data_IF_182342367024
#
_entry.id   IF_182342367024
#
_cell.length_a   1.000
_cell.length_b   1.000
_cell.length_c   1.000
_cell.angle_alpha   90.00
_cell.angle_beta   90.00
_cell.angle_gamma   90.00
#
_symmetry.space_group_name_H-M   'P 1'
#
loop_
_entity.id
_entity.type
_entity.pdbx_description
1 polymer ?
#
# COMPACT_ATOMS: atom_id res chain seq x y z
N UNK A 1 -16.78 1.83 -1.98
CA UNK A 1 -15.97 1.69 -0.93
C UNK A 1 -14.49 2.63 -1.13
N UNK A 2 -14.17 2.80 -0.44
CA UNK A 2 -12.79 3.36 -0.38
C UNK A 2 -11.81 2.29 -0.34
N UNK A 3 -10.62 2.77 -1.09
CA UNK A 3 -9.57 1.42 -0.89
C UNK A 3 -8.32 2.24 -0.78
N UNK A 4 -7.00 1.97 -0.50
CA UNK A 4 -5.70 2.25 -0.52
C UNK A 4 -4.99 1.57 -1.51
N UNK A 5 -4.25 2.32 -1.84
CA UNK A 5 -2.80 1.47 -3.02
C UNK A 5 -1.81 1.65 -1.69
N UNK A 6 -0.86 0.85 -1.70
CA UNK A 6 0.68 0.58 -1.85
C UNK A 6 1.67 0.49 -3.07
N UNK A 7 2.34 1.78 -3.21
CA UNK A 7 3.07 1.69 -4.17
C UNK A 7 4.33 0.94 -4.11
N UNK A 8 4.92 0.45 -5.20
CA UNK A 8 6.47 0.28 -4.59
C UNK A 8 7.56 0.37 -5.50
N UNK A 9 8.54 0.00 -4.82
CA UNK A 9 9.99 0.74 -6.23
C UNK A 9 10.47 -1.03 -6.91
N UNK A 10 10.06 -1.96 -5.79
CA UNK A 10 10.43 -2.92 -6.16
C UNK A 10 9.08 -4.04 -6.39
N UNK A 11 9.71 -4.85 -7.79
CA UNK A 11 8.76 -5.49 -7.34
C UNK A 11 8.67 -7.19 -6.55
N UNK A 12 10.00 -7.24 -6.04
CA UNK A 12 10.27 -8.09 -5.21
C UNK A 12 9.73 -7.59 -3.86
N UNK A 13 9.42 -6.26 -3.23
CA UNK A 13 8.86 -5.92 -1.88
C UNK A 13 7.19 -6.23 -2.11
N UNK A 14 6.86 -5.71 -3.21
CA UNK A 14 5.44 -6.00 -3.31
C UNK A 14 5.15 -7.60 -3.20
N UNK A 15 6.07 -8.59 -3.56
CA UNK A 15 5.18 -10.09 -3.04
C UNK A 15 5.57 -9.92 -1.99
N UNK A 16 6.78 -9.79 -1.22
CA UNK A 16 6.96 -10.44 -0.09
C UNK A 16 6.20 -8.90 0.97
N UNK A 17 5.33 -8.10 0.32
CA UNK A 17 4.37 -7.73 1.14
C UNK A 17 2.64 -7.96 1.13
N UNK A 18 2.69 -8.49 -0.44
CA UNK A 18 1.50 -9.22 -0.39
C UNK A 18 0.98 -10.66 0.42
N UNK A 19 2.32 -11.45 0.99
CA UNK A 19 2.38 -12.64 1.72
C UNK A 19 1.87 -12.12 3.13
N UNK A 20 2.58 -10.76 3.51
CA UNK A 20 2.48 -10.41 4.85
C UNK A 20 1.31 -10.01 5.11
N UNK A 21 0.37 -9.59 3.97
CA UNK A 21 -0.80 -9.24 4.39
C UNK A 21 -2.10 -10.07 4.04
N UNK A 22 -1.77 -10.92 3.54
CA UNK A 22 -2.59 -12.18 2.87
C UNK A 22 -2.64 -13.19 4.80
N UNK A 23 -1.57 -13.41 5.24
CA UNK A 23 -0.82 -13.73 6.42
C UNK A 23 -1.48 -12.87 7.54
N UNK A 24 -2.03 -11.68 7.24
CA UNK A 24 -2.81 -11.27 8.39
C UNK A 24 -4.04 -11.05 8.21
N UNK A 25 -4.99 -12.04 7.43
CA UNK A 25 -5.94 -11.54 7.04
C UNK A 25 -7.15 -10.34 5.95
N UNK A 26 -5.78 -9.92 5.24
CA UNK A 26 -6.19 -8.98 4.12
C UNK A 26 -7.02 -9.10 3.33
N UNK A 27 -7.82 -8.49 2.98
CA UNK A 27 -8.16 -8.64 0.93
C UNK A 27 -7.63 -7.44 0.24
N UNK A 28 -6.83 -8.44 -0.44
CA UNK A 28 -5.75 -7.76 -1.16
C UNK A 28 -5.65 -8.10 -2.55
N UNK A 29 -5.98 -7.04 -3.60
CA UNK A 29 -5.53 -7.01 -5.05
C UNK A 29 -4.17 -6.40 -5.66
N UNK A 30 -3.47 -7.75 -6.52
CA UNK A 30 -2.07 -7.15 -7.38
C UNK A 30 -2.64 -7.02 -8.36
N UNK A 31 -1.90 -5.10 -8.62
CA UNK A 31 -2.21 -4.83 -9.74
C UNK A 31 -1.40 -3.96 -10.35
N UNK A 32 -1.07 -3.73 -11.82
CA UNK A 32 0.45 -2.91 -12.35
C UNK A 32 -0.11 -1.25 -11.74
N UNK A 33 1.28 -0.60 -10.78
CA UNK A 33 1.11 0.55 -10.92
C UNK A 33 0.54 1.36 -11.56
N UNK A 34 -0.63 2.23 -11.50
CA UNK A 34 -1.10 3.48 -12.09
C UNK A 34 -0.37 4.41 -12.45
N UNK A 35 -0.76 4.65 -14.10
CA UNK A 35 0.78 5.82 -14.85
C UNK A 35 0.55 7.33 -14.45
N UNK A 36 -0.85 7.10 -13.03
CA UNK A 36 -1.19 8.49 -12.04
C UNK A 36 0.14 8.68 -11.12
N UNK A 37 0.72 7.93 -10.70
CA UNK A 37 1.24 7.31 -9.43
C UNK A 37 2.56 6.99 -10.26
N UNK A 38 2.96 6.54 -10.82
CA UNK A 38 4.51 6.17 -11.64
C UNK A 38 4.18 5.78 -12.94
N UNK A 39 5.30 6.40 -14.09
CA UNK A 39 5.63 5.76 -15.16
C UNK A 39 6.12 4.50 -15.59
N UNK A 40 6.66 3.68 -14.19
CA UNK A 40 7.27 2.73 -14.68
C UNK A 40 6.28 0.85 -14.07
N UNK A 41 6.85 -0.28 -14.39
CA UNK A 41 6.37 -1.26 -14.26
C UNK A 41 6.43 -1.97 -12.65
N UNK A 42 6.10 -0.90 -11.71
CA UNK A 42 6.48 -1.14 -10.49
C UNK A 42 4.34 -2.63 -10.09
N UNK A 43 4.94 -2.96 -9.45
CA UNK A 43 3.56 -3.75 -8.55
C UNK A 43 3.01 -2.78 -8.14
N UNK A 44 1.42 -2.66 -7.38
CA UNK A 44 1.11 -1.97 -6.55
C UNK A 44 0.07 -3.14 -5.99
N UNK A 45 0.31 -3.20 -4.59
CA UNK A 45 -1.16 -3.65 -3.85
C UNK A 45 -2.24 -2.50 -3.81
N UNK A 46 -3.76 -2.90 -3.79
CA UNK A 46 -4.80 -2.33 -3.29
C UNK A 46 -5.72 -3.17 -2.27
N UNK A 47 -5.97 -2.67 -1.27
CA UNK A 47 -6.86 -2.80 0.29
C UNK A 47 -7.92 -2.61 0.42
N UNK A 48 -8.89 -2.87 1.24
CA UNK A 48 -9.63 -1.79 2.22
C UNK A 48 -9.19 -0.37 2.36
N UNK A 49 -9.70 0.54 2.92
CA UNK A 49 -9.11 1.81 3.87
C UNK A 49 -9.24 1.32 5.39
N UNK A 50 -10.22 0.27 5.60
CA UNK A 50 -10.31 -0.08 7.27
C UNK A 50 -9.25 -0.92 7.44
N UNK A 51 -8.65 -1.53 7.01
CA UNK A 51 -7.18 -2.09 7.14
C UNK A 51 -5.48 -1.20 6.91
N UNK A 52 -5.98 0.19 6.74
CA UNK A 52 -4.71 0.90 6.55
C UNK A 52 -4.11 0.98 7.88
N UNK A 53 -4.61 0.79 9.06
CA UNK A 53 -3.84 0.74 9.74
C UNK A 53 -2.90 -0.71 10.45
N UNK A 54 -3.86 -1.57 9.96
CA UNK A 54 -2.85 -2.87 10.20
C UNK A 54 -1.58 -2.88 9.34
N UNK A 55 -2.07 -2.52 8.06
CA UNK A 55 -0.95 -2.67 6.89
C UNK A 55 -0.10 -2.08 6.95
N UNK A 56 -0.18 -0.67 7.41
CA UNK A 56 0.86 0.43 7.83
C UNK A 56 1.84 0.19 9.17
N UNK A 57 1.38 -0.36 10.05
CA UNK A 57 1.65 -1.13 11.35
C UNK A 57 3.15 -2.52 11.00
N UNK A 58 2.14 -3.44 9.86
CA UNK A 58 3.14 -4.25 8.93
C UNK A 58 4.66 -3.98 8.57
N UNK A 59 3.70 -3.03 7.23
CA UNK A 59 5.24 -2.18 6.82
C UNK A 59 5.91 -1.93 7.91
N UNK A 60 5.54 -0.77 8.78
CA UNK A 60 6.45 -0.59 9.71
C UNK A 60 7.62 -1.47 10.63
N UNK A 61 6.74 -2.55 10.98
CA UNK A 61 7.50 -3.49 11.96
C UNK A 61 8.18 -5.08 10.93
N UNK A 62 7.89 -4.70 9.99
CA UNK A 62 8.33 -5.41 8.71
C UNK A 62 9.84 -4.60 8.30
N UNK A 63 9.73 -3.71 8.35
CA UNK A 63 10.80 -2.84 7.60
C UNK A 63 10.73 -2.47 5.85
N UNK A 64 9.31 -2.99 5.47
CA UNK A 64 9.19 -2.93 4.17
C UNK A 64 9.23 -1.15 3.68
N UNK A 65 10.41 -1.36 2.93
CA UNK A 65 10.58 -0.55 1.94
C UNK A 65 9.46 0.10 0.95
N UNK A 66 8.29 1.18 0.97
CA UNK A 66 7.61 1.49 0.00
C UNK A 66 7.78 2.86 -0.56
N UNK A 67 7.08 3.16 -1.70
CA UNK A 67 7.49 4.63 -2.13
C UNK A 67 6.06 5.10 -1.40
N UNK A 68 5.04 4.83 -0.94
CA UNK A 68 4.07 5.15 0.13
C UNK A 68 2.57 4.66 0.00
N UNK A 69 2.02 5.32 0.62
CA UNK A 69 0.24 4.84 0.50
C UNK A 69 -0.84 5.59 -0.24
N UNK A 70 -1.40 5.38 -1.35
CA UNK A 70 -2.41 6.33 -1.64
C UNK A 70 -4.12 5.83 -1.98
N UNK A 71 -4.66 6.94 -1.63
CA UNK A 71 -6.14 6.73 -1.31
C UNK A 71 -6.64 6.54 -2.77
N UNK A 72 -7.64 6.05 -3.16
CA UNK A 72 -8.51 6.31 -4.30
C UNK A 72 -9.25 7.44 -4.35
N UNK A 73 -9.58 8.20 -5.22
CA UNK A 73 -10.15 9.53 -4.97
C UNK A 73 -11.36 8.76 -6.61
N UNK A 74 -12.29 10.00 -6.56
CA UNK A 74 -13.36 10.45 -7.76
C UNK A 74 -11.98 10.42 -9.41
N UNK A 75 -10.61 11.62 -8.89
CA UNK A 75 -10.40 11.71 -9.85
C UNK A 75 -8.65 11.10 -9.84
N UNK A 76 -8.95 10.04 -9.11
CA UNK A 76 -7.44 9.39 -9.31
C UNK A 76 -6.69 8.63 -7.71
N UNK A 77 -5.48 9.07 -7.62
CA UNK A 77 -5.11 8.84 -6.68
C UNK A 77 -4.31 9.72 -5.50
N UNK A 78 -4.51 10.15 -4.43
CA UNK A 78 -4.13 10.82 -3.44
C UNK A 78 -2.75 10.32 -2.56
N UNK A 79 -1.66 11.00 -2.43
CA UNK A 79 -0.71 10.37 -1.30
C UNK A 79 -1.54 10.95 0.15
N UNK A 80 -0.94 9.50 0.75
CA UNK A 80 -1.71 10.10 2.42
C UNK A 80 -0.59 9.74 3.28
N UNK A 81 -0.29 10.36 4.34
CA UNK A 81 0.30 10.08 5.47
C UNK A 81 -0.09 8.97 6.06
N UNK A 82 0.96 8.28 6.61
CA UNK A 82 1.29 6.91 6.89
C UNK A 82 2.07 6.93 8.24
N UNK A 83 3.00 7.36 8.08
CA UNK A 83 4.30 6.84 9.11
C UNK A 83 4.38 7.82 10.36
N UNK A 84 3.40 8.65 10.30
CA UNK A 84 3.29 9.50 11.75
C UNK A 84 2.91 8.78 12.70
N UNK A 85 4.05 8.46 13.77
CA UNK A 85 4.16 8.21 15.10
C UNK A 85 3.30 9.13 15.61
N UNK A 86 2.02 8.65 16.19
CA UNK A 86 1.07 8.98 17.13
C UNK A 86 2.07 8.60 18.54
N UNK A 87 3.18 9.86 18.85
CA UNK A 87 3.65 10.18 20.11
C UNK A 87 2.46 10.81 20.96
N UNK A 88 1.93 9.58 21.86
CA UNK A 88 0.76 10.17 22.74
C UNK A 88 -0.04 8.65 23.29
#
# INVERSE_FOLDING_TARGET
>A
MASILIAFDSTQQAIRTEMLLEFADIDIDTRPTPKEITAGCALSIEFPEEDLHTAAKIIRDEKVEIRGFFQKREAGYMAIEWNKEVEG
#
